data_IF_162044953003
#
_entry.id   IF_162044953003
#
_cell.length_a   1.000
_cell.length_b   1.000
_cell.length_c   1.000
_cell.angle_alpha   90.00
_cell.angle_beta   90.00
_cell.angle_gamma   90.00
#
_symmetry.space_group_name_H-M   'P 1'
#
loop_
_entity.id
_entity.type
_entity.pdbx_description
1 polymer ?
#
# COMPACT_ATOMS: atom_id res chain seq x y z
N UNK A 1 -13.97 -18.38 -6.65
CA UNK A 1 -12.58 -17.64 -7.08
C UNK A 1 -13.78 -16.85 -8.04
N UNK A 2 -13.25 -15.34 -7.47
CA UNK A 2 -13.59 -14.08 -8.24
C UNK A 2 -12.64 -13.75 -8.52
N UNK A 3 -12.78 -13.09 -10.30
CA UNK A 3 -12.51 -11.83 -10.78
C UNK A 3 -13.21 -10.58 -10.96
N UNK A 4 -12.39 -9.55 -11.25
CA UNK A 4 -12.63 -8.17 -11.27
C UNK A 4 -11.96 -7.68 -12.69
N UNK A 5 -12.53 -6.79 -13.46
CA UNK A 5 -12.52 -5.89 -14.29
C UNK A 5 -11.12 -4.54 -13.77
N UNK A 6 -10.32 -4.95 -14.49
CA UNK A 6 -9.28 -3.63 -14.40
C UNK A 6 -9.71 -2.30 -14.96
N UNK A 7 -10.07 -1.36 -13.64
CA UNK A 7 -10.45 -0.22 -14.14
C UNK A 7 -11.47 -0.37 -14.94
N UNK A 8 -11.74 0.53 -16.01
CA UNK A 8 -12.61 0.86 -17.59
C UNK A 8 -11.83 0.50 -18.66
N UNK A 9 -11.58 -0.95 -18.32
CA UNK A 9 -11.07 -1.47 -19.03
C UNK A 9 -11.78 -2.80 -19.77
N UNK A 10 -11.24 -4.29 -20.55
CA UNK A 10 -11.47 -5.39 -20.99
C UNK A 10 -10.98 -6.41 -19.89
N UNK A 11 -9.88 -6.06 -19.45
CA UNK A 11 -9.00 -6.97 -18.84
C UNK A 11 -9.35 -7.35 -17.38
N UNK A 12 -9.77 -9.16 -16.98
CA UNK A 12 -10.18 -9.63 -15.96
C UNK A 12 -9.10 -10.29 -15.02
N UNK A 13 -9.12 -9.37 -14.02
CA UNK A 13 -8.11 -9.98 -13.21
C UNK A 13 -8.58 -10.51 -11.66
N UNK A 14 -7.19 -11.55 -11.56
CA UNK A 14 -7.95 -12.43 -10.11
C UNK A 14 -8.23 -11.13 -8.85
N UNK A 15 -8.66 -11.62 -8.10
CA UNK A 15 -8.43 -10.41 -6.64
C UNK A 15 -7.08 -10.07 -5.55
N UNK A 16 -6.91 -11.57 -5.98
CA UNK A 16 -5.07 -11.54 -5.55
C UNK A 16 -4.23 -11.84 -6.90
N UNK A 17 -3.21 -11.07 -6.76
CA UNK A 17 -1.82 -11.21 -7.54
C UNK A 17 -0.98 -11.72 -6.85
N UNK A 18 -0.36 -12.30 -7.67
CA UNK A 18 0.85 -12.69 -7.07
C UNK A 18 2.16 -11.70 -7.09
N UNK A 19 2.63 -10.80 -5.89
CA UNK A 19 4.23 -10.27 -5.98
C UNK A 19 5.72 -11.03 -5.96
N UNK A 20 6.40 -11.01 -6.96
CA UNK A 20 7.14 -11.51 -7.15
C UNK A 20 8.50 -10.98 -6.69
N UNK A 21 8.88 -9.59 -5.86
CA UNK A 21 9.99 -9.18 -5.11
C UNK A 21 10.54 -10.15 -4.08
N UNK A 22 10.04 -10.93 -4.10
CA UNK A 22 10.91 -11.92 -2.91
C UNK A 22 11.72 -12.99 -3.87
N UNK A 23 10.93 -13.06 -5.23
CA UNK A 23 11.65 -13.91 -6.25
C UNK A 23 13.26 -13.59 -6.26
N UNK A 24 14.63 -14.68 -6.38
CA UNK A 24 15.45 -14.46 -6.42
C UNK A 24 16.21 -14.52 -5.18
N UNK A 25 17.67 -14.75 -5.14
CA UNK A 25 18.20 -14.63 -3.51
C UNK A 25 19.28 -13.96 -3.97
N UNK A 26 19.63 -12.83 -5.31
CA UNK A 26 20.23 -11.99 -4.75
C UNK A 26 19.76 -10.31 -4.40
N UNK A 27 20.52 -9.74 -3.97
CA UNK A 27 19.93 -8.46 -3.65
C UNK A 27 19.04 -8.04 -2.69
N UNK A 28 19.77 -7.56 -1.33
CA UNK A 28 18.60 -7.35 -0.18
C UNK A 28 18.16 -7.97 0.55
N UNK A 29 16.99 -8.01 0.69
CA UNK A 29 16.11 -8.29 1.91
C UNK A 29 14.98 -9.76 0.85
N UNK A 30 15.52 -10.51 -0.36
CA UNK A 30 15.03 -11.49 -0.83
C UNK A 30 15.32 -12.44 -0.27
N UNK A 31 14.99 -13.56 -0.93
CA UNK A 31 15.24 -15.19 -0.29
C UNK A 31 13.91 -16.08 -1.20
N UNK A 32 13.80 -16.50 -2.09
CA UNK A 32 13.19 -17.46 -2.47
C UNK A 32 13.95 -17.60 -4.00
N UNK A 33 14.53 -18.96 -3.39
CA UNK A 33 15.30 -19.43 -4.52
C UNK A 33 14.46 -20.27 -5.54
N UNK A 34 14.95 -20.13 -7.16
CA UNK A 34 13.88 -20.58 -7.80
C UNK A 34 12.88 -21.67 -7.71
N UNK A 35 13.13 -22.71 -7.22
CA UNK A 35 12.32 -23.92 -6.97
C UNK A 35 10.90 -23.71 -6.57
N UNK A 36 11.85 -22.85 -5.36
CA UNK A 36 10.43 -22.70 -4.60
C UNK A 36 9.40 -21.65 -5.19
N UNK A 37 10.09 -20.57 -5.73
CA UNK A 37 9.74 -19.87 -6.82
C UNK A 37 8.65 -20.34 -8.05
N UNK A 38 8.89 -21.54 -8.53
CA UNK A 38 8.34 -22.17 -9.34
C UNK A 38 6.78 -23.00 -8.65
N UNK A 39 7.04 -23.53 -7.46
CA UNK A 39 6.06 -24.16 -6.71
C UNK A 39 5.01 -23.01 -6.67
N UNK A 40 5.72 -22.29 -5.80
CA UNK A 40 4.41 -20.51 -5.61
C UNK A 40 3.48 -20.47 -6.75
N UNK A 41 4.58 -20.04 -7.78
CA UNK A 41 3.64 -20.10 -8.86
C UNK A 41 2.88 -20.79 -9.47
N UNK A 42 3.06 -21.95 -9.51
CA UNK A 42 2.65 -23.35 -9.86
C UNK A 42 1.13 -22.92 -9.09
N UNK A 43 1.36 -23.16 -7.59
CA UNK A 43 -0.19 -23.12 -6.41
C UNK A 43 -1.28 -22.08 -7.04
N UNK A 44 -0.41 -21.42 -7.62
CA UNK A 44 -1.16 -19.58 -7.01
C UNK A 44 -1.91 -20.14 -8.39
N UNK A 45 -1.42 -20.12 -9.61
CA UNK A 45 -2.28 -21.17 -11.07
C UNK A 45 -3.02 -21.98 -10.66
N UNK A 46 -2.69 -22.91 -10.20
CA UNK A 46 -3.65 -24.19 -9.69
C UNK A 46 -4.80 -23.78 -8.82
N UNK A 47 -4.64 -23.06 -8.40
CA UNK A 47 -5.75 -22.23 -7.28
C UNK A 47 -7.07 -21.25 -8.14
N UNK A 48 -6.49 -20.73 -9.45
CA UNK A 48 -7.13 -20.49 -10.64
C UNK A 48 -7.11 -18.89 -10.28
N UNK A 49 -6.01 -18.44 -9.73
CA UNK A 49 -5.71 -17.29 -9.96
C UNK A 49 -4.85 -16.93 -11.10
N UNK A 50 -5.05 -15.44 -11.79
CA UNK A 50 -3.95 -15.21 -13.19
C UNK A 50 -3.31 -14.06 -13.19
N UNK A 51 -3.11 -12.98 -12.19
CA UNK A 51 -2.56 -11.68 -12.08
C UNK A 51 -0.93 -12.34 -11.83
N UNK A 52 0.32 -11.98 -12.19
CA UNK A 52 1.71 -11.61 -11.62
C UNK A 52 2.07 -10.22 -11.60
N UNK A 53 2.72 -10.13 -10.47
CA UNK A 53 3.68 -8.71 -10.32
C UNK A 53 4.57 -8.77 -10.32
N UNK A 54 5.77 -8.31 -11.21
CA UNK A 54 6.91 -8.47 -10.93
C UNK A 54 7.39 -6.64 -11.53
N UNK A 55 8.70 -6.60 -11.73
CA UNK A 55 9.30 -5.99 -11.68
C UNK A 55 11.12 -5.85 -12.38
N UNK A 56 11.75 -4.65 -13.62
CA UNK A 56 12.97 -5.08 -13.91
C UNK A 56 13.84 -4.87 -12.35
N UNK A 57 13.87 -3.78 -11.45
CA UNK A 57 14.61 -3.68 -10.32
C UNK A 57 14.60 -4.94 -9.53
N UNK A 58 13.56 -5.86 -9.84
CA UNK A 58 13.43 -7.51 -8.88
C UNK A 58 14.39 -7.93 -8.56
N UNK A 59 15.53 -8.49 -7.92
CA UNK A 59 17.00 -9.20 -7.73
C UNK A 59 17.76 -8.36 -9.30
N UNK A 60 17.63 -7.67 -9.96
CA UNK A 60 18.42 -7.19 -10.82
C UNK A 60 18.05 -7.46 -12.14
N UNK A 61 16.60 -8.08 -11.95
CA UNK A 61 15.82 -8.68 -13.25
C UNK A 61 15.75 -10.57 -13.06
N UNK A 62 16.16 -10.99 -12.08
CA UNK A 62 16.37 -12.20 -12.03
C UNK A 62 14.92 -12.98 -12.05
N UNK A 63 14.12 -11.87 -10.55
CA UNK A 63 12.43 -12.17 -10.69
C UNK A 63 11.71 -12.57 -11.74
N UNK A 64 12.02 -11.58 -13.20
CA UNK A 64 11.68 -11.88 -14.37
C UNK A 64 11.78 -12.71 -15.02
N UNK A 65 13.12 -13.54 -14.73
CA UNK A 65 13.71 -14.16 -15.34
C UNK A 65 13.03 -15.92 -14.71
N UNK A 66 12.90 -15.86 -13.43
CA UNK A 66 12.11 -16.65 -12.79
C UNK A 66 11.24 -17.23 -12.82
N UNK A 67 9.70 -15.77 -13.25
CA UNK A 67 8.92 -15.71 -13.48
C UNK A 67 8.59 -16.19 -15.00
N UNK A 68 9.44 -16.00 -16.18
CA UNK A 68 9.64 -16.40 -17.50
C UNK A 68 9.37 -17.62 -17.27
N UNK A 69 10.68 -18.56 -16.57
CA UNK A 69 10.59 -19.65 -16.47
C UNK A 69 9.50 -20.09 -16.23
N UNK A 70 8.70 -19.94 -14.98
CA UNK A 70 7.52 -20.79 -14.17
C UNK A 70 6.31 -20.60 -14.85
N UNK A 71 6.26 -19.52 -15.33
CA UNK A 71 4.96 -19.59 -16.45
C UNK A 71 5.31 -19.77 -17.98
N UNK A 72 6.37 -20.97 -18.00
CA UNK A 72 6.32 -21.40 -19.21
C UNK A 72 5.16 -22.18 -19.41
N UNK A 73 4.35 -22.72 -20.94
CA UNK A 73 3.38 -23.65 -20.62
C UNK A 73 2.07 -22.97 -20.56
N UNK A 74 2.39 -21.87 -19.71
CA UNK A 74 0.46 -21.47 -19.12
C UNK A 74 0.73 -20.00 -19.05
N UNK A 75 1.61 -19.54 -20.54
CA UNK A 75 1.84 -17.92 -20.35
C UNK A 75 0.11 -17.28 -21.17
N UNK A 76 -0.41 -18.08 -21.42
CA UNK A 76 -1.82 -17.35 -21.84
C UNK A 76 -2.63 -17.45 -20.78
N UNK A 77 -2.73 -18.55 -19.44
CA UNK A 77 -3.22 -18.43 -18.55
C UNK A 77 -3.25 -16.90 -17.68
N UNK A 78 -2.18 -16.42 -17.68
CA UNK A 78 -1.46 -15.34 -16.78
C UNK A 78 -1.81 -14.03 -17.48
N UNK A 79 -2.70 -13.09 -16.55
CA UNK A 79 -2.21 -11.69 -16.52
C UNK A 79 -0.80 -11.25 -16.47
N UNK A 80 0.32 -11.16 -16.66
CA UNK A 80 1.88 -10.76 -16.70
C UNK A 80 1.59 -8.96 -16.37
N UNK A 81 2.06 -8.42 -15.35
CA UNK A 81 2.42 -7.07 -15.38
C UNK A 81 3.81 -7.08 -14.90
N UNK A 82 4.61 -6.30 -15.60
CA UNK A 82 6.15 -6.03 -14.66
C UNK A 82 6.24 -4.12 -15.18
N UNK A 83 7.23 -3.71 -14.47
CA UNK A 83 7.32 -1.79 -14.46
C UNK A 83 8.46 -1.90 -14.35
N UNK A 84 9.13 -0.58 -15.07
CA UNK A 84 9.97 -0.15 -15.20
C UNK A 84 10.48 1.16 -14.40
N UNK A 85 11.96 2.00 -14.28
CA UNK A 85 11.66 3.21 -14.12
C UNK A 85 12.62 3.47 -12.74
N UNK A 86 12.62 2.65 -12.30
CA UNK A 86 13.55 2.45 -11.08
C UNK A 86 15.01 2.13 -11.27
N UNK A 87 16.26 2.20 -10.77
CA UNK A 87 17.74 2.59 -11.38
C UNK A 87 18.20 1.02 -11.48
N UNK A 88 18.71 0.75 -12.79
CA UNK A 88 19.22 -0.15 -13.69
C UNK A 88 20.78 -0.53 -13.39
N UNK A 89 21.64 0.74 -12.91
CA UNK A 89 22.49 1.09 -13.71
C UNK A 89 23.11 2.15 -12.92
N UNK A 90 24.47 2.27 -12.79
CA UNK A 90 24.99 3.64 -12.22
C UNK A 90 24.49 4.64 -13.22
N UNK A 91 25.02 4.63 -14.43
CA UNK A 91 24.35 5.59 -15.76
C UNK A 91 23.40 6.91 -15.56
N UNK A 92 23.14 7.92 -16.31
CA UNK A 92 22.27 8.91 -16.12
C UNK A 92 20.89 8.24 -16.64
N UNK A 93 21.31 8.19 -17.68
CA UNK A 93 20.15 6.80 -18.51
C UNK A 93 19.54 5.52 -18.22
N UNK A 94 20.02 5.01 -16.91
CA UNK A 94 19.52 3.95 -16.68
C UNK A 94 18.51 4.10 -15.46
N UNK A 95 17.81 5.04 -15.50
CA UNK A 95 16.84 5.08 -14.38
C UNK A 95 15.84 5.87 -15.29
N UNK A 96 14.57 6.46 -14.83
CA UNK A 96 13.71 7.05 -15.10
C UNK A 96 12.59 6.78 -16.06
N UNK A 97 11.78 7.73 -16.69
CA UNK A 97 10.80 7.65 -17.36
C UNK A 97 11.01 7.71 -18.65
N UNK A 98 12.21 8.31 -19.16
CA UNK A 98 12.72 8.83 -20.58
C UNK A 98 12.53 7.35 -21.92
N UNK A 99 11.77 7.99 -22.98
CA UNK A 99 11.91 7.63 -24.09
C UNK A 99 13.21 6.25 -24.09
N UNK A 100 14.10 6.96 -24.03
CA UNK A 100 15.55 6.37 -24.17
C UNK A 100 15.78 4.72 -23.21
N UNK A 101 15.25 5.40 -21.80
CA UNK A 101 15.28 3.84 -21.05
C UNK A 101 14.33 3.27 -20.80
N UNK A 102 13.25 3.79 -20.59
CA UNK A 102 11.60 2.92 -21.47
C UNK A 102 12.09 1.89 -22.27
N UNK A 103 12.18 2.52 -23.15
CA UNK A 103 12.48 0.92 -24.70
C UNK A 103 13.45 0.47 -24.37
N UNK A 104 14.81 0.93 -23.59
CA UNK A 104 15.77 -0.46 -23.46
C UNK A 104 15.23 -1.25 -22.38
N UNK A 105 14.09 -0.82 -21.33
CA UNK A 105 13.95 -1.74 -20.23
C UNK A 105 12.79 -2.62 -20.45
N UNK A 106 11.58 -2.22 -21.26
CA UNK A 106 11.03 -3.38 -21.72
C UNK A 106 11.65 -3.92 -22.51
N UNK A 107 12.57 -3.63 -23.84
CA UNK A 107 12.93 -5.03 -24.34
C UNK A 107 13.70 -5.90 -23.59
N UNK A 108 14.25 -5.19 -22.71
CA UNK A 108 15.04 -6.19 -21.65
C UNK A 108 14.35 -7.04 -20.66
N UNK A 109 13.24 -6.35 -20.21
CA UNK A 109 12.16 -7.24 -19.59
C UNK A 109 11.32 -8.48 -20.50
N UNK A 110 10.84 -8.10 -22.17
CA UNK A 110 10.06 -8.98 -22.46
C UNK A 110 11.52 -10.23 -22.79
N UNK A 111 12.54 -10.02 -22.46
CA UNK A 111 13.83 -10.85 -23.06
C UNK A 111 14.10 -11.82 -21.92
N UNK A 112 13.62 -11.13 -20.89
CA UNK A 112 14.57 -11.61 -19.22
C UNK A 112 13.25 -13.05 -19.54
N UNK A 113 11.48 -12.51 -19.06
CA UNK A 113 10.52 -12.72 -19.57
C UNK A 113 10.05 -14.31 -20.26
N UNK A 114 11.06 -13.97 -21.25
CA UNK A 114 10.83 -14.97 -22.67
C UNK A 114 9.23 -14.81 -23.20
N UNK A 115 8.97 -13.70 -23.65
CA UNK A 115 7.75 -13.41 -23.98
C UNK A 115 7.39 -12.19 -25.34
N UNK A 116 6.78 -12.19 -25.79
CA UNK A 116 7.04 -10.87 -26.82
C UNK A 116 6.03 -9.80 -26.72
N UNK A 117 5.28 -10.18 -25.43
CA UNK A 117 4.23 -9.27 -24.97
C UNK A 117 4.13 -9.42 -23.59
N UNK A 118 3.86 -8.55 -22.80
CA UNK A 118 3.30 -8.22 -21.80
C UNK A 118 1.80 -7.77 -21.24
N UNK A 119 0.86 -8.26 -20.72
CA UNK A 119 -0.51 -7.64 -19.99
C UNK A 119 -0.36 -6.13 -19.76
N UNK A 120 0.25 -6.27 -18.76
CA UNK A 120 -0.03 -4.77 -18.14
C UNK A 120 1.86 -4.18 -18.05
N UNK A 121 1.95 -2.96 -18.54
CA UNK A 121 3.60 -2.07 -18.42
C UNK A 121 3.34 -1.01 -17.29
N UNK A 122 3.91 -0.66 -16.22
CA UNK A 122 3.62 -0.01 -14.93
C UNK A 122 4.70 0.99 -15.27
N UNK A 123 4.67 2.25 -15.40
CA UNK A 123 5.63 3.12 -14.27
C UNK A 123 6.00 3.21 -13.34
N UNK A 124 7.04 2.40 -12.45
CA UNK A 124 7.26 2.29 -10.99
C UNK A 124 7.04 3.43 -10.02
N UNK A 125 7.61 4.36 -10.70
CA UNK A 125 7.62 5.62 -9.67
C UNK A 125 7.39 7.03 -11.08
N UNK A 126 6.94 7.89 -10.66
CA UNK A 126 6.78 9.28 -11.11
C UNK A 126 8.58 9.49 -11.15
N UNK A 127 8.41 10.09 -12.54
CA UNK A 127 10.09 11.05 -12.91
C UNK A 127 9.76 12.38 -13.07
N UNK A 128 10.20 13.05 -12.47
CA UNK A 128 10.48 14.18 -12.28
C UNK A 128 11.10 15.05 -13.80
N UNK A 129 12.05 14.38 -13.95
CA UNK A 129 12.70 14.76 -14.91
C UNK A 129 12.65 14.59 -16.12
N UNK A 130 11.25 13.62 -16.59
CA UNK A 130 10.95 13.48 -17.96
C UNK A 130 9.41 14.35 -17.54
N UNK A 131 9.15 14.71 -19.33
CA UNK A 131 7.60 15.22 -19.43
C UNK A 131 6.82 14.21 -19.76
N UNK A 132 5.32 14.48 -19.07
CA UNK A 132 4.56 13.06 -18.88
C UNK A 132 4.22 12.79 -20.55
N UNK A 133 4.79 14.00 -21.26
CA UNK A 133 3.99 13.89 -22.20
C UNK A 133 5.01 12.71 -23.61
N UNK A 134 6.51 12.81 -23.39
CA UNK A 134 7.32 12.26 -23.49
C UNK A 134 6.64 10.50 -23.29
N UNK A 135 6.53 10.60 -21.45
CA UNK A 135 6.80 9.30 -21.21
C UNK A 135 5.30 8.03 -21.78
N UNK A 136 3.86 9.18 -22.03
CA UNK A 136 3.14 8.85 -22.34
C UNK A 136 2.70 8.37 -23.92
N UNK A 137 3.78 8.94 -24.66
CA UNK A 137 3.53 8.84 -26.23
C UNK A 137 4.58 7.39 -26.19
N UNK A 138 5.56 7.26 -25.80
CA UNK A 138 6.71 6.18 -25.92
C UNK A 138 5.39 5.01 -25.12
N UNK A 139 4.85 4.87 -24.48
CA UNK A 139 4.19 3.76 -24.02
C UNK A 139 2.81 3.63 -24.66
N UNK A 140 2.27 4.21 -25.49
CA UNK A 140 1.43 4.47 -26.73
C UNK A 140 2.17 3.72 -27.82
N UNK A 141 3.46 3.82 -27.71
CA UNK A 141 4.49 3.21 -28.80
C UNK A 141 4.31 2.16 -28.67
N UNK A 142 4.91 1.22 -27.40
CA UNK A 142 5.12 -0.01 -27.12
C UNK A 142 2.95 -0.54 -27.26
N UNK A 143 2.17 -0.15 -26.78
CA UNK A 143 0.99 -0.62 -27.05
C UNK A 143 0.83 -0.87 -28.59
N UNK A 144 1.20 0.13 -29.37
CA UNK A 144 0.87 0.48 -31.09
C UNK A 144 1.58 -0.81 -31.48
N UNK A 145 2.95 -1.11 -31.01
CA UNK A 145 4.04 -2.31 -31.46
C UNK A 145 3.28 -3.76 -31.01
N UNK A 146 2.43 -3.90 -30.34
CA UNK A 146 2.05 -4.99 -29.59
C UNK A 146 2.49 -5.87 -28.67
N UNK A 147 3.48 -4.80 -28.37
CA UNK A 147 4.38 -5.52 -26.64
C UNK A 147 3.81 -5.09 -25.21
N UNK A 148 2.96 -4.44 -25.49
CA UNK A 148 2.12 -4.24 -24.22
C UNK A 148 0.92 -4.19 -24.54
N UNK A 149 -0.45 -4.74 -23.47
CA UNK A 149 -1.70 -4.55 -23.86
C UNK A 149 -2.29 -3.34 -23.28
N UNK A 150 -1.85 -3.42 -21.90
CA UNK A 150 -2.67 -1.80 -20.97
C UNK A 150 -1.34 -1.16 -20.76
N UNK A 151 -1.87 -0.35 -19.72
CA UNK A 151 -0.70 0.43 -18.83
C UNK A 151 -1.34 1.10 -17.46
N UNK A 152 -0.46 1.46 -16.65
CA UNK A 152 -0.42 1.63 -15.61
C UNK A 152 0.87 2.20 -14.75
N UNK A 153 0.57 2.81 -13.69
CA UNK A 153 1.31 3.57 -12.68
C UNK A 153 1.57 3.39 -11.34
N UNK A 154 2.72 3.36 -10.66
CA UNK A 154 2.80 3.40 -9.12
C UNK A 154 3.34 4.43 -8.44
N UNK A 155 3.39 4.55 -7.71
CA UNK A 155 4.51 6.12 -7.23
C UNK A 155 3.97 7.05 -7.23
N UNK A 156 2.89 7.45 -7.79
CA UNK A 156 2.14 8.81 -8.06
C UNK A 156 1.51 9.36 -6.75
N UNK A 157 1.14 10.60 -7.26
CA UNK A 157 -0.13 11.36 -5.74
C UNK A 157 -1.42 11.32 -7.04
N UNK A 158 -2.33 11.88 -5.77
CA UNK A 158 -3.43 11.73 -7.15
C UNK A 158 -3.63 13.08 -8.15
N UNK A 159 -3.15 14.25 -8.01
CA UNK A 159 -2.68 15.09 -8.92
C UNK A 159 -1.82 14.57 -10.14
N UNK A 160 -0.43 13.87 -9.99
CA UNK A 160 -0.16 13.27 -10.91
C UNK A 160 -0.71 12.01 -11.90
N UNK A 161 -2.24 11.66 -11.43
CA UNK A 161 -2.42 10.69 -11.71
C UNK A 161 -3.93 11.14 -12.38
N UNK A 162 -4.32 12.62 -12.20
CA UNK A 162 -4.85 13.28 -12.99
C UNK A 162 -4.33 14.02 -14.39
N UNK A 163 -3.38 14.51 -14.29
CA UNK A 163 -2.20 15.12 -15.00
C UNK A 163 -2.19 14.15 -15.94
N UNK A 164 -1.48 12.94 -15.65
CA UNK A 164 -1.08 11.90 -16.53
C UNK A 164 -2.56 11.32 -17.61
N UNK A 165 -3.78 11.41 -16.85
CA UNK A 165 -5.24 10.42 -17.49
C UNK A 165 -5.17 11.63 -18.40
N UNK A 166 -5.29 12.87 -17.90
CA UNK A 166 -5.83 13.99 -18.97
C UNK A 166 -4.97 14.24 -20.37
N UNK A 167 -3.32 14.10 -19.77
CA UNK A 167 -2.46 14.36 -20.80
C UNK A 167 -2.67 13.20 -21.91
N UNK A 168 -2.91 11.96 -21.39
CA UNK A 168 -3.11 10.80 -22.10
C UNK A 168 -4.34 10.61 -23.05
N UNK A 169 -5.35 11.39 -22.77
CA UNK A 169 -6.81 12.09 -23.26
C UNK A 169 -6.29 12.68 -24.57
N UNK A 170 -5.36 13.88 -24.10
CA UNK A 170 -5.68 14.70 -25.19
C UNK A 170 -4.36 14.35 -26.11
N UNK A 171 -3.22 13.50 -26.14
CA UNK A 171 -2.47 13.30 -26.94
C UNK A 171 -3.09 11.75 -27.73
N UNK A 172 -4.28 11.64 -27.66
CA UNK A 172 -4.91 10.40 -28.07
C UNK A 172 -3.86 8.93 -27.75
N UNK A 173 -3.09 8.88 -27.05
CA UNK A 173 -2.94 7.81 -26.13
C UNK A 173 -3.42 6.83 -25.50
N UNK A 174 -3.16 5.72 -25.81
CA UNK A 174 -3.54 4.69 -24.46
C UNK A 174 -3.99 4.82 -23.12
N UNK A 175 -4.66 4.54 -22.36
CA UNK A 175 -5.11 5.14 -21.18
C UNK A 175 -4.34 4.61 -20.46
N UNK A 176 -4.13 5.09 -19.21
CA UNK A 176 -3.75 4.07 -17.92
C UNK A 176 -5.68 3.63 -17.16
N UNK A 177 -5.21 2.21 -17.21
CA UNK A 177 -5.96 1.48 -16.82
C UNK A 177 -5.85 1.01 -15.17
N UNK A 178 -4.86 1.22 -14.74
CA UNK A 178 -4.45 0.78 -13.39
C UNK A 178 -3.51 1.88 -12.54
N UNK A 179 -3.80 1.87 -11.06
CA UNK A 179 -2.57 2.59 -10.74
C UNK A 179 -2.25 1.47 -9.12
N UNK A 180 -0.79 1.76 -8.71
CA UNK A 180 -0.25 0.08 -7.92
C UNK A 180 0.04 1.00 -6.31
N UNK A 181 -1.14 1.45 -5.71
CA UNK A 181 -0.25 2.24 -4.26
C UNK A 181 0.29 1.40 -3.38
N UNK A 182 0.59 1.67 -2.59
CA UNK A 182 0.74 0.55 -1.03
C UNK A 182 -0.32 0.92 -0.12
N UNK A 183 -0.85 -0.03 0.28
CA UNK A 183 -2.34 -0.11 1.17
C UNK A 183 -2.36 -1.38 2.22
N UNK A 184 -2.02 -0.39 3.65
CA UNK A 184 -2.26 -1.80 4.81
C UNK A 184 -2.62 -1.16 5.83
N UNK A 185 -2.87 -1.68 6.74
CA UNK A 185 -3.64 -1.23 8.24
C UNK A 185 -2.40 -0.40 8.66
N UNK A 186 -1.14 -0.64 8.28
CA UNK A 186 -0.05 0.60 8.61
C UNK A 186 0.10 1.73 7.96
N UNK A 187 -0.58 1.70 6.31
CA UNK A 187 -0.05 2.52 5.64
C UNK A 187 -1.24 2.65 5.17
N UNK A 188 -1.66 4.10 5.15
CA UNK A 188 -3.62 4.18 4.68
C UNK A 188 -3.42 5.92 3.96
N UNK A 189 -2.57 6.09 3.51
CA UNK A 189 -2.68 7.26 2.62
C UNK A 189 -3.13 7.77 1.03
N UNK A 190 -3.33 6.36 0.70
CA UNK A 190 -3.90 5.81 -0.31
C UNK A 190 -5.63 6.21 -0.18
N UNK A 191 -6.32 6.05 0.92
CA UNK A 191 -7.77 6.19 0.90
C UNK A 191 -8.26 7.20 0.86
N UNK A 192 -7.02 8.26 0.91
CA UNK A 192 -7.82 10.01 1.79
C UNK A 192 -7.91 9.91 -0.09
N UNK A 193 -6.90 10.28 -1.27
CA UNK A 193 -7.25 11.20 -2.47
C UNK A 193 -6.73 9.79 -3.57
N UNK A 194 -5.83 9.02 -3.33
CA UNK A 194 -5.61 8.35 -4.56
C UNK A 194 -6.68 7.31 -5.26
N UNK A 195 -7.13 6.66 -4.28
CA UNK A 195 -8.06 5.76 -4.70
C UNK A 195 -9.40 6.42 -5.06
N UNK A 196 -9.87 7.45 -4.51
CA UNK A 196 -11.19 7.83 -5.04
C UNK A 196 -10.89 8.42 -6.15
N UNK A 197 -9.92 9.11 -6.64
CA UNK A 197 -9.29 10.09 -7.41
C UNK A 197 -9.39 9.07 -8.65
N UNK A 198 -8.68 7.60 -8.31
CA UNK A 198 -8.32 6.10 -9.42
C UNK A 198 -9.88 5.89 -9.63
N UNK A 199 -10.71 5.81 -8.66
CA UNK A 199 -12.06 5.47 -9.13
C UNK A 199 -13.00 7.00 -10.03
N UNK A 200 -13.05 7.40 -9.84
CA UNK A 200 -13.36 8.13 -10.46
C UNK A 200 -13.37 8.66 -11.91
N UNK A 201 -11.56 8.40 -12.29
CA UNK A 201 -11.10 8.39 -13.79
C UNK A 201 -11.20 7.12 -14.37
N UNK A 202 -12.21 5.72 -13.53
CA UNK A 202 -11.76 4.93 -13.96
C UNK A 202 -10.80 3.97 -14.36
N UNK A 203 -10.15 4.20 -13.54
CA UNK A 203 -8.70 3.65 -12.88
C UNK A 203 -8.77 2.68 -11.58
N UNK A 204 -8.13 1.16 -12.19
CA UNK A 204 -8.39 0.27 -10.69
C UNK A 204 -7.34 0.16 -10.16
N UNK A 205 -7.48 -0.07 -8.73
CA UNK A 205 -6.25 -0.02 -8.23
C UNK A 205 -5.56 -1.48 -7.62
N UNK A 206 -4.04 -1.89 -7.46
CA UNK A 206 -3.53 -2.82 -7.39
C UNK A 206 -3.06 -2.48 -6.15
N UNK A 207 -3.35 -2.80 -5.27
CA UNK A 207 -2.58 -2.22 -4.34
C UNK A 207 -1.27 -3.32 -3.64
N UNK A 208 -0.33 -2.95 -2.92
CA UNK A 208 0.17 -3.78 -2.43
C UNK A 208 0.86 -3.57 -0.98
N UNK A 209 2.24 -4.13 -0.44
CA UNK A 209 2.34 -4.44 0.71
C UNK A 209 0.89 -4.63 2.03
N UNK A 210 -0.29 -5.55 1.83
CA UNK A 210 -0.68 -5.53 2.55
C UNK A 210 -0.66 -5.98 3.73
N UNK A 211 0.61 -6.27 4.20
CA UNK A 211 0.70 -6.94 5.25
C UNK A 211 1.89 -5.92 6.01
N UNK A 212 2.15 -4.46 5.26
CA UNK A 212 3.19 -4.11 5.96
C UNK A 212 4.48 -4.50 6.07
N UNK A 213 5.33 -5.01 5.14
CA UNK A 213 6.52 -5.69 5.15
C UNK A 213 6.37 -6.73 6.18
N UNK A 214 5.27 -7.51 6.45
CA UNK A 214 5.44 -8.82 7.48
C UNK A 214 4.87 -7.85 8.79
N UNK A 215 4.62 -6.97 9.22
CA UNK A 215 4.29 -6.59 10.38
C UNK A 215 3.05 -6.71 10.80
N UNK A 216 1.74 -7.39 9.73
CA UNK A 216 0.70 -7.47 10.12
C UNK A 216 0.58 -9.10 10.52
N UNK A 217 1.51 -9.46 10.22
CA UNK A 217 1.86 -11.04 10.37
C UNK A 217 1.54 -11.26 12.27
N UNK A 218 1.84 -10.91 12.90
CA UNK A 218 2.16 -10.45 14.73
C UNK A 218 3.38 -10.80 14.93
N UNK A 219 4.39 -11.19 13.91
CA UNK A 219 6.23 -11.61 14.01
C UNK A 219 6.99 -10.86 14.46
N UNK A 220 6.12 -9.79 15.12
CA UNK A 220 7.18 -8.44 15.62
C UNK A 220 6.13 -8.00 16.78
N UNK A 221 5.28 -8.19 17.31
CA UNK A 221 4.61 -8.01 18.59
C UNK A 221 5.53 -7.72 19.62
N UNK A 222 5.34 -6.59 20.51
CA UNK A 222 6.27 -6.27 21.79
C UNK A 222 7.39 -6.00 21.65
N UNK A 223 7.83 -5.32 20.04
CA UNK A 223 9.32 -5.07 19.29
C UNK A 223 9.84 -6.56 19.78
N UNK A 224 9.56 -7.95 19.32
CA UNK A 224 10.20 -8.58 18.78
C UNK A 224 10.58 -8.76 17.36
N UNK A 225 11.83 -9.39 17.18
CA UNK A 225 12.33 -9.60 15.77
C UNK A 225 12.41 -11.53 15.40
N UNK A 226 11.56 -11.80 14.89
CA UNK A 226 11.50 -13.28 14.48
C UNK A 226 12.62 -13.37 13.42
N UNK A 227 13.26 -14.83 13.82
CA UNK A 227 14.73 -14.97 13.14
C UNK A 227 14.33 -15.47 11.57
N UNK A 228 15.32 -14.82 10.30
CA UNK A 228 14.86 -14.93 9.20
C UNK A 228 13.72 -14.34 8.56
N UNK A 229 13.09 -13.11 9.34
CA UNK A 229 11.87 -11.98 8.96
C UNK A 229 12.97 -10.75 7.99
N UNK A 230 12.24 -9.91 7.61
CA UNK A 230 12.37 -9.36 6.77
C UNK A 230 13.29 -7.92 7.91
N UNK A 231 12.57 -7.77 8.99
CA UNK A 231 13.23 -6.89 9.73
C UNK A 231 14.87 -7.42 9.93
N UNK A 232 15.02 -8.85 10.15
CA UNK A 232 16.48 -9.21 10.40
C UNK A 232 16.91 -9.03 9.11
N UNK A 233 16.79 -9.53 8.24
CA UNK A 233 17.29 -9.24 7.04
C UNK A 233 17.89 -7.96 6.92
N UNK A 234 17.03 -7.02 6.97
CA UNK A 234 17.71 -5.80 6.57
C UNK A 234 18.83 -5.07 7.67
N UNK A 235 18.26 -5.79 9.36
CA UNK A 235 19.55 -5.14 10.17
C UNK A 235 20.99 -5.88 9.93
N UNK A 236 20.53 -7.51 8.64
CA UNK A 236 22.05 -7.88 8.62
C UNK A 236 22.93 -7.39 7.58
N UNK A 237 22.03 -6.69 6.67
CA UNK A 237 22.53 -5.87 5.52
C UNK A 237 23.80 -5.02 5.61
N UNK A 238 23.65 -4.28 7.32
CA UNK A 238 24.40 -3.73 7.60
C UNK A 238 24.54 -1.60 7.55
N UNK A 239 23.30 -1.50 6.56
CA UNK A 239 23.77 -0.21 5.63
C UNK A 239 22.57 1.03 6.26
N UNK A 240 22.76 1.90 6.47
CA UNK A 240 21.67 2.68 7.35
C UNK A 240 20.73 2.74 6.73
N UNK A 241 20.21 3.19 5.12
CA UNK A 241 18.90 2.98 4.84
C UNK A 241 18.28 1.73 4.86
N UNK A 242 19.15 0.76 4.82
CA UNK A 242 18.63 -0.96 5.47
C UNK A 242 17.39 -0.60 7.15
N UNK A 243 18.61 -0.11 7.66
CA UNK A 243 18.69 0.31 9.05
C UNK A 243 17.32 0.98 9.66
N UNK A 244 17.39 2.12 8.65
CA UNK A 244 16.07 3.19 8.76
C UNK A 244 14.55 2.39 8.49
N UNK A 245 15.00 1.77 7.18
CA UNK A 245 14.10 0.85 6.38
C UNK A 245 13.05 -0.09 7.98
N UNK A 246 14.10 -0.95 8.51
CA UNK A 246 13.69 -1.99 9.71
C UNK A 246 13.23 -1.35 10.59
N UNK A 247 13.61 -0.11 11.49
CA UNK A 247 12.86 0.64 12.31
C UNK A 247 11.51 1.61 11.69
N UNK A 248 11.57 2.18 10.83
CA UNK A 248 10.21 2.56 9.98
C UNK A 248 9.43 1.32 10.05
N UNK A 249 9.21 0.10 10.62
CA UNK A 249 8.42 -1.00 10.34
C UNK A 249 7.85 -0.99 11.92
N UNK A 250 8.74 -1.24 12.66
CA UNK A 250 8.99 -1.37 14.16
C UNK A 250 8.33 -0.11 14.97
N UNK A 251 7.52 1.03 14.24
CA UNK A 251 6.91 1.58 14.86
C UNK A 251 6.12 1.14 16.09
N UNK A 252 5.75 1.99 17.21
CA UNK A 252 4.95 1.65 18.35
C UNK A 252 3.24 1.93 17.85
N UNK A 253 3.03 2.53 16.66
CA UNK A 253 1.71 2.80 16.12
C UNK A 253 1.24 1.40 15.37
N UNK A 254 2.69 1.16 14.71
CA UNK A 254 2.20 -0.18 13.71
C UNK A 254 2.39 -1.39 15.04
N UNK A 255 3.09 -1.62 15.88
CA UNK A 255 2.99 -2.99 17.16
C UNK A 255 1.12 -2.75 17.31
N UNK A 256 0.62 -1.62 17.72
CA UNK A 256 -0.75 -1.34 18.24
C UNK A 256 -1.70 -2.05 17.24
N UNK A 257 -1.52 -1.31 15.95
CA UNK A 257 -2.20 -2.00 14.63
C UNK A 257 -1.81 -3.67 14.48
N UNK A 258 -0.79 -4.07 14.64
CA UNK A 258 -0.49 -5.23 13.89
C UNK A 258 -1.25 -6.36 15.36
N UNK A 259 -1.18 -5.57 16.70
CA UNK A 259 -2.25 -6.29 17.81
C UNK A 259 -3.66 -5.96 17.84
N UNK A 260 -4.17 -5.35 17.14
CA UNK A 260 -5.33 -5.46 16.95
C UNK A 260 -6.03 -6.37 16.09
N UNK A 261 -5.42 -5.80 14.95
CA UNK A 261 -5.49 -7.57 13.86
C UNK A 261 -5.74 -8.82 14.19
N UNK A 262 -4.83 -9.18 15.10
CA UNK A 262 -4.47 -10.19 15.91
C UNK A 262 -5.83 -10.79 17.09
N UNK A 263 -5.85 -9.29 17.71
CA UNK A 263 -7.22 -9.52 18.34
C UNK A 263 -8.22 -9.89 17.34
N UNK A 264 -8.48 -9.36 16.23
CA UNK A 264 -10.00 -9.11 15.84
C UNK A 264 -9.80 -11.23 14.91
N UNK A 265 -8.53 -11.26 14.48
CA UNK A 265 -8.09 -12.85 13.57
C UNK A 265 -8.60 -13.68 14.70
N UNK A 266 -7.82 -13.84 16.36
CA UNK A 266 -8.62 -14.47 17.31
C UNK A 266 -9.76 -15.07 17.15
N UNK A 267 -10.92 -13.55 17.21
CA UNK A 267 -12.54 -13.48 17.45
C UNK A 267 -13.16 -14.01 16.17
N UNK A 268 -12.65 -14.49 15.00
CA UNK A 268 -12.72 -15.00 13.67
C UNK A 268 -12.22 -16.09 13.62
N UNK A 269 -11.61 -16.81 14.69
CA UNK A 269 -10.65 -18.05 14.05
C UNK A 269 -10.03 -18.21 13.02
N UNK A 270 -9.82 -16.79 12.63
CA UNK A 270 -8.66 -16.49 10.98
C UNK A 270 -7.08 -16.31 12.00
N UNK A 271 -6.29 -16.22 10.64
CA UNK A 271 -4.63 -15.72 11.25
C UNK A 271 -4.77 -13.75 11.12
N UNK A 272 -3.97 -13.51 11.48
CA UNK A 272 -3.65 -12.41 11.24
C UNK A 272 -3.27 -11.49 9.70
N UNK A 273 -2.75 -12.41 9.07
CA UNK A 273 -2.27 -12.16 7.97
C UNK A 273 -3.73 -12.06 6.92
N UNK A 274 -4.74 -13.05 6.97
CA UNK A 274 -5.96 -13.09 6.32
C UNK A 274 -6.64 -12.16 6.59
N UNK A 275 -6.95 -11.77 7.81
CA UNK A 275 -7.62 -10.00 8.45
C UNK A 275 -6.86 -9.01 7.93
N UNK A 276 -5.28 -8.99 7.73
CA UNK A 276 -4.92 -7.52 7.25
C UNK A 276 -5.23 -7.90 5.13
N UNK A 277 -5.10 -8.98 5.04
CA UNK A 277 -5.39 -9.06 3.58
C UNK A 277 -6.93 -8.93 3.30
N UNK A 278 -7.84 -9.35 4.06
CA UNK A 278 -9.40 -9.05 3.74
C UNK A 278 -9.42 -7.61 3.88
N UNK A 279 -9.11 -7.30 4.83
CA UNK A 279 -9.07 -5.77 5.05
C UNK A 279 -8.62 -5.13 3.96
N UNK A 280 -7.57 -5.22 3.41
CA UNK A 280 -6.92 -4.74 2.05
C UNK A 280 -7.76 -4.12 1.07
N UNK A 281 -8.04 -5.78 0.90
CA UNK A 281 -8.89 -6.44 -0.24
C UNK A 281 -10.28 -5.57 -0.49
N UNK A 282 -11.22 -5.37 0.95
CA UNK A 282 -12.56 -4.86 0.62
C UNK A 282 -12.40 -3.20 1.04
N UNK A 283 -11.51 -2.22 1.01
CA UNK A 283 -11.67 -1.28 0.71
C UNK A 283 -11.66 -0.55 -0.74
N UNK A 284 -12.64 0.29 -0.57
CA UNK A 284 -13.34 1.09 -1.75
C UNK A 284 -12.33 1.72 -3.09
N UNK A 285 -12.61 1.00 -4.16
CA UNK A 285 -11.85 1.30 -5.63
C UNK A 285 -10.50 0.48 -5.18
N UNK A 286 -11.13 -0.81 -4.62
CA UNK A 286 -9.43 -1.58 -4.86
C UNK A 286 -9.65 -2.85 -5.51
N UNK A 287 -9.25 -3.10 -6.49
CA UNK A 287 -9.74 -4.13 -7.54
C UNK A 287 -8.46 -5.55 -7.38
N UNK A 288 -7.20 -5.50 -7.21
CA UNK A 288 -6.81 -6.19 -6.74
C UNK A 288 -5.67 -6.27 -5.52
N UNK A 289 -5.09 -7.12 -4.65
CA UNK A 289 -4.63 -7.17 -3.52
C UNK A 289 -2.97 -7.74 -3.95
N UNK A 290 -1.43 -7.25 -4.18
CA UNK A 290 -0.82 -8.40 -4.34
C UNK A 290 -0.27 -8.90 -2.95
N UNK A 291 0.07 -9.95 -2.68
CA UNK A 291 0.54 -10.72 -1.92
C UNK A 291 1.73 -11.38 -1.96
N UNK A 292 2.47 -11.16 -0.88
CA UNK A 292 4.01 -11.75 -1.05
C UNK A 292 4.73 -12.56 -0.44
N UNK A 293 4.13 -14.41 -0.72
CA UNK A 293 4.91 -15.60 -0.23
C UNK A 293 6.19 -15.45 -0.48
N UNK A 294 7.12 -16.18 0.76
CA UNK A 294 8.30 -16.94 0.13
C UNK A 294 8.02 -18.67 0.33
N UNK A 295 7.30 -18.73 0.71
CA UNK A 295 6.89 -20.59 0.71
C UNK A 295 5.57 -20.57 0.42
N UNK A 296 5.28 -21.95 0.08
CA UNK A 296 3.71 -22.52 0.07
C UNK A 296 2.83 -22.32 0.81
N UNK A 297 3.40 -22.44 1.95
CA UNK A 297 2.43 -22.31 3.80
C UNK A 297 2.44 -20.61 3.31
N UNK A 298 3.31 -20.04 3.40
CA UNK A 298 2.88 -18.20 3.63
C UNK A 298 1.72 -17.94 2.31
N UNK A 299 1.62 -18.46 1.19
CA UNK A 299 0.80 -18.90 0.09
C UNK A 299 -0.86 -18.73 0.45
N UNK A 300 -0.64 -20.12 1.28
CA UNK A 300 -2.17 -20.41 1.79
C UNK A 300 -2.82 -19.41 2.39
N UNK A 301 -1.59 -19.19 3.64
CA UNK A 301 -2.38 -18.42 4.24
C UNK A 301 -2.57 -17.16 4.13
N UNK A 302 -2.07 -16.35 2.92
CA UNK A 302 -2.25 -15.27 1.98
C UNK A 302 -3.62 -15.36 1.27
N UNK A 303 -4.07 -16.29 1.17
CA UNK A 303 -4.75 -16.65 0.30
C UNK A 303 -6.26 -16.49 0.76
N UNK A 304 -5.84 -17.44 2.22
CA UNK A 304 -7.53 -17.79 3.10
C UNK A 304 -7.89 -16.05 3.20
N UNK A 305 -7.21 -15.02 3.42
CA UNK A 305 -7.45 -13.81 3.42
C UNK A 305 -8.73 -13.29 2.59
N UNK A 306 -8.58 -13.98 0.88
CA UNK A 306 -9.72 -13.89 0.11
C UNK A 306 -10.96 -14.15 0.68
N UNK A 307 -10.89 -15.61 1.47
CA UNK A 307 -12.06 -16.43 1.23
C UNK A 307 -12.51 -16.00 2.80
N UNK A 308 -12.01 -15.41 3.78
CA UNK A 308 -12.66 -14.38 4.93
C UNK A 308 -13.50 -13.47 4.73
N UNK A 309 -14.56 -13.67 5.27
CA UNK A 309 -15.71 -12.62 5.41
C UNK A 309 -15.19 -11.76 6.62
N UNK A 310 -15.29 -10.71 6.19
CA UNK A 310 -14.73 -9.83 6.98
C UNK A 310 -15.99 -9.08 7.93
N UNK A 311 -16.94 -9.31 9.00
CA UNK A 311 -17.93 -8.51 9.22
C UNK A 311 -17.65 -7.10 9.44
N UNK A 312 -18.71 -6.60 9.07
CA UNK A 312 -18.89 -4.93 9.36
C UNK A 312 -18.50 -4.18 10.91
N UNK A 313 -18.45 -4.94 11.32
CA UNK A 313 -18.05 -4.68 13.02
C UNK A 313 -16.55 -5.14 13.35
N UNK A 314 -16.12 -5.77 12.77
CA UNK A 314 -14.68 -6.59 13.15
C UNK A 314 -14.41 -5.34 12.09
N UNK A 315 -14.65 -5.01 11.03
CA UNK A 315 -13.82 -4.07 9.88
C UNK A 315 -13.78 -2.91 10.70
N UNK A 316 -14.77 -2.32 11.28
CA UNK A 316 -15.38 -0.76 12.08
C UNK A 316 -13.98 -0.81 12.78
N UNK A 317 -13.80 -2.10 13.72
CA UNK A 317 -12.56 -2.36 15.06
C UNK A 317 -11.45 -1.84 13.77
N UNK A 318 -10.98 -2.22 13.14
CA UNK A 318 -9.70 -2.36 12.30
C UNK A 318 -9.72 -0.71 11.74
N UNK A 319 -10.75 -0.08 11.30
CA UNK A 319 -10.65 0.94 10.96
C UNK A 319 -10.42 2.24 12.22
N UNK A 320 -10.23 2.28 12.98
CA UNK A 320 -9.97 2.83 14.31
C UNK A 320 -8.40 2.70 14.07
N UNK A 321 -8.07 4.13 13.40
CA UNK A 321 -6.58 4.51 13.84
C UNK A 321 -6.95 5.84 13.95
N UNK A 322 -6.56 6.30 15.24
CA UNK A 322 -6.31 7.40 15.72
C UNK A 322 -6.12 8.79 14.94
N UNK A 323 -5.17 8.73 14.44
CA UNK A 323 -4.36 9.38 13.53
C UNK A 323 -5.12 9.74 11.97
N UNK A 324 -5.75 8.58 11.72
CA UNK A 324 -6.86 8.96 10.69
C UNK A 324 -8.21 9.60 10.81
N UNK A 325 -8.37 9.30 12.42
CA UNK A 325 -9.22 10.48 12.44
C UNK A 325 -9.22 11.60 12.87
N UNK A 326 -8.05 12.57 12.78
CA UNK A 326 -7.56 13.53 12.76
C UNK A 326 -7.42 13.97 11.24
N UNK A 327 -6.97 13.41 10.30
CA UNK A 327 -6.96 13.30 9.15
C UNK A 327 -8.26 13.28 7.80
N UNK A 328 -9.55 12.61 8.62
CA UNK A 328 -10.72 12.32 7.69
C UNK A 328 -11.30 13.86 8.79
N UNK A 329 -11.18 14.32 10.01
CA UNK A 329 -11.39 15.53 10.31
C UNK A 329 -11.29 16.62 9.62
N UNK A 330 -10.09 16.87 9.18
CA UNK A 330 -9.54 18.00 8.20
C UNK A 330 -9.96 17.68 6.98
N UNK A 331 -10.22 16.41 6.38
CA UNK A 331 -10.67 16.84 4.88
C UNK A 331 -12.40 16.65 4.81
N UNK A 332 -12.99 16.20 6.15
CA UNK A 332 -14.42 16.40 5.76
C UNK A 332 -14.53 17.56 6.17
N UNK A 333 -14.19 18.75 7.06
CA UNK A 333 -13.93 20.45 6.74
C UNK A 333 -13.75 21.10 5.94
N UNK A 334 -13.24 20.25 4.89
CA UNK A 334 -12.70 21.37 3.79
C UNK A 334 -13.94 21.01 2.50
N UNK A 335 -14.45 19.67 2.90
CA UNK A 335 -15.86 19.24 1.71
C UNK A 335 -16.96 20.11 1.61
N UNK A 336 -17.20 20.53 3.02
CA UNK A 336 -18.57 20.54 3.85
C UNK A 336 -19.36 19.75 4.32
N UNK A 337 -19.47 18.35 4.18
CA UNK A 337 -20.51 17.45 4.97
C UNK A 337 -20.92 17.25 5.97
N UNK A 338 -21.50 18.21 6.82
CA UNK A 338 -22.01 18.18 8.31
C UNK A 338 -22.77 16.76 8.63
N UNK A 339 -23.04 16.05 7.74
CA UNK A 339 -23.82 14.62 8.30
C UNK A 339 -23.46 13.85 9.39
N UNK A 340 -21.70 13.48 8.87
CA UNK A 340 -21.30 12.87 9.99
C UNK A 340 -20.65 13.53 10.93
N UNK A 341 -20.70 14.79 11.16
CA UNK A 341 -19.94 15.26 12.21
C UNK A 341 -21.22 15.29 13.34
N UNK A 342 -22.13 15.49 13.05
CA UNK A 342 -23.41 15.34 14.52
C UNK A 342 -23.17 13.46 14.47
N UNK A 343 -22.88 12.57 13.89
CA UNK A 343 -22.73 10.93 14.04
C UNK A 343 -20.92 10.94 15.39
N UNK A 344 -20.43 11.42 14.97
CA UNK A 344 -19.28 12.05 15.62
C UNK A 344 -19.39 12.65 16.85
N UNK A 345 -20.44 13.46 17.49
CA UNK A 345 -20.55 14.27 17.97
C UNK A 345 -22.09 14.15 18.83
N UNK A 346 -23.10 13.39 18.64
CA UNK A 346 -23.89 13.20 19.14
C UNK A 346 -24.14 12.86 20.64
N UNK A 347 -24.64 13.83 21.61
CA UNK A 347 -24.61 14.03 22.94
C UNK A 347 -25.04 13.69 24.05
N UNK A 348 -23.98 12.75 25.05
CA UNK A 348 -24.10 12.44 26.38
C UNK A 348 -22.92 13.02 27.29
N UNK A 349 -22.75 14.67 26.95
CA UNK A 349 -21.79 15.54 27.73
C UNK A 349 -22.49 16.06 28.91
N UNK A 350 -22.56 15.12 29.89
CA UNK A 350 -22.93 15.30 31.32
C UNK A 350 -21.70 15.90 31.98
N UNK A 351 -21.79 17.30 32.44
CA UNK A 351 -20.75 17.79 33.28
C UNK A 351 -20.45 17.41 34.13
N UNK A 352 -18.95 17.40 34.68
CA UNK A 352 -18.16 17.25 35.34
C UNK A 352 -17.61 15.31 34.98
N UNK A 353 -16.43 15.37 33.94
CA UNK A 353 -15.10 13.86 34.45
C UNK A 353 -14.81 14.18 33.08
N UNK A 354 -13.49 13.71 33.23
CA UNK A 354 -11.91 13.80 32.02
C UNK A 354 -12.69 12.64 31.17
N UNK A 355 -12.24 13.04 30.19
CA UNK A 355 -12.40 11.68 29.40
C UNK A 355 -11.05 11.14 28.48
N UNK A 356 -11.79 10.02 29.74
CA UNK A 356 -10.57 8.93 29.53
C UNK A 356 -10.51 7.83 28.08
N UNK A 357 -9.85 7.93 26.59
CA UNK A 357 -10.23 7.35 25.90
C UNK A 357 -10.18 5.57 26.33
N UNK A 358 -11.53 5.53 26.50
CA UNK A 358 -10.94 3.47 27.28
C UNK A 358 -10.83 2.75 25.68
N UNK A 359 -9.51 2.52 26.00
CA UNK A 359 -9.02 0.69 25.72
C UNK A 359 -10.15 -0.54 25.86
N UNK A 360 -10.46 -1.09 24.79
CA UNK A 360 -10.86 -1.92 25.13
C UNK A 360 -10.41 -2.76 26.18
N UNK A 361 -10.91 -3.62 27.12
CA UNK A 361 -10.81 -4.55 28.11
C UNK A 361 -9.43 -5.32 27.21
N UNK A 362 -9.65 -6.01 26.28
CA UNK A 362 -9.27 -6.87 26.02
C UNK A 362 -7.69 -6.55 25.38
N UNK A 363 -7.85 -5.43 24.71
CA UNK A 363 -6.58 -4.30 24.17
C UNK A 363 -5.47 -3.53 25.38
N UNK A 364 -6.59 -3.69 26.45
CA UNK A 364 -5.22 -2.61 27.76
C UNK A 364 -4.55 -4.30 27.77
N UNK A 365 -4.62 -5.42 27.44
CA UNK A 365 -3.79 -6.71 28.60
C UNK A 365 -2.57 -6.54 27.43
N UNK A 366 -2.37 -6.21 26.14
CA UNK A 366 -1.47 -5.63 24.89
C UNK A 366 -0.67 -4.98 25.01
N UNK A 367 -0.73 -3.74 25.29
CA UNK A 367 -0.56 -2.46 24.95
C UNK A 367 -0.42 -1.54 26.24
N UNK A 368 0.73 -1.29 26.38
CA UNK A 368 0.95 0.37 27.31
C UNK A 368 0.19 1.03 26.66
N UNK A 369 -0.90 1.61 27.25
CA UNK A 369 -1.28 2.45 27.02
C UNK A 369 -0.39 3.92 27.12
N UNK A 370 -0.33 5.66 26.11
CA UNK A 370 0.50 6.40 26.24
C UNK A 370 -0.54 7.54 26.22
N UNK A 371 -0.24 7.71 28.06
CA UNK A 371 -1.20 8.47 28.32
C UNK A 371 -1.07 9.82 28.35
N UNK A 372 -1.77 10.63 27.25
CA UNK A 372 -1.66 12.23 26.88
C UNK A 372 -2.31 12.87 27.80
N UNK A 373 -1.86 13.35 29.06
CA UNK A 373 -2.18 14.39 30.04
C UNK A 373 -2.21 15.54 29.63
N UNK A 374 -3.72 16.73 29.55
CA UNK A 374 -3.98 17.73 28.98
C UNK A 374 -3.90 18.64 30.55
N UNK A 375 -2.57 19.22 30.89
CA UNK A 375 -2.49 20.07 31.62
C UNK A 375 -2.87 21.44 32.08
N UNK A 376 -3.24 22.17 30.89
CA UNK A 376 -3.76 23.22 30.78
C UNK A 376 -4.66 23.82 29.69
N UNK A 377 -5.46 24.61 29.65
CA UNK A 377 -6.30 25.04 28.32
C UNK A 377 -6.59 26.47 28.78
N UNK A 378 -5.96 27.31 28.27
CA UNK A 378 -5.79 29.03 27.87
C UNK A 378 -6.50 29.19 26.77
N UNK A 379 -7.56 30.49 27.46
CA UNK A 379 -8.38 30.88 25.97
C UNK A 379 -8.20 32.69 26.08
N UNK A 380 -7.83 33.22 25.05
CA UNK A 380 -7.91 34.53 25.26
C UNK A 380 -9.00 35.60 24.19
N UNK A 381 -9.62 34.81 23.90
CA UNK A 381 -10.66 35.55 22.84
C UNK A 381 -10.53 34.88 21.30
N UNK A 382 -9.14 35.23 21.08
CA UNK A 382 -8.19 35.34 19.80
C UNK A 382 -7.75 33.84 19.64
N UNK A 383 -7.51 33.49 20.83
CA UNK A 383 -6.39 32.33 20.92
C UNK A 383 -6.80 31.11 21.63
N UNK A 384 -6.90 29.90 21.64
CA UNK A 384 -7.19 28.79 22.56
C UNK A 384 -5.59 28.24 22.93
N UNK A 385 -4.54 28.00 23.91
CA UNK A 385 -3.96 27.29 24.05
C UNK A 385 -3.96 26.20 24.83
N UNK A 386 -3.64 24.82 24.51
CA UNK A 386 -3.67 23.51 25.13
C UNK A 386 -2.63 23.18 25.46
N UNK A 387 -2.11 22.61 26.38
CA UNK A 387 -0.73 22.04 26.69
C UNK A 387 -0.91 20.52 27.64
N UNK A 388 -0.10 19.60 27.05
CA UNK A 388 0.09 18.12 27.20
C UNK A 388 1.42 17.52 26.70
N UNK A 389 1.43 16.52 28.19
CA UNK A 389 2.49 15.65 28.10
C UNK A 389 2.54 14.30 27.20
N UNK A 390 3.46 13.79 26.80
CA UNK A 390 3.41 12.63 25.65
C UNK A 390 5.03 12.11 26.45
N UNK A 391 4.94 10.84 27.76
CA UNK A 391 6.21 10.65 28.48
C UNK A 391 6.79 12.45 28.92
N UNK A 392 7.86 12.20 29.07
CA UNK A 392 8.53 13.29 29.17
C UNK A 392 8.37 14.86 28.15
N UNK A 393 7.96 14.18 26.97
CA UNK A 393 8.03 15.56 25.92
C UNK A 393 7.01 16.41 26.37
N UNK A 394 6.57 17.78 26.50
CA UNK A 394 5.28 18.20 26.68
C UNK A 394 5.46 18.70 25.30
N UNK A 395 3.92 19.09 24.71
CA UNK A 395 3.24 19.51 23.09
C UNK A 395 2.59 20.65 23.66
N UNK A 396 3.12 21.48 23.22
CA UNK A 396 1.98 22.61 22.79
C UNK A 396 1.71 22.97 21.47
N UNK A 397 -0.22 22.78 21.91
CA UNK A 397 -1.59 23.37 20.66
C UNK A 397 -1.58 24.77 20.52
N UNK A 398 -1.71 25.31 19.59
CA UNK A 398 -1.93 26.91 19.84
C UNK A 398 -3.20 27.10 18.57
N UNK A 399 -4.22 27.35 19.00
CA UNK A 399 -5.19 27.50 18.25
C UNK A 399 -6.12 28.99 17.88
N UNK A 400 -5.82 29.40 16.64
CA UNK A 400 -6.53 30.68 16.64
C UNK A 400 -8.13 30.62 16.25
N UNK A 401 -8.90 31.46 17.20
CA UNK A 401 -10.23 31.70 16.76
C UNK A 401 -10.61 33.00 16.51
N UNK A 402 -11.57 33.04 15.12
CA UNK A 402 -11.89 34.34 15.18
C UNK A 402 -13.29 33.96 14.48
N UNK A 403 -14.37 35.05 15.35
CA UNK A 403 -15.49 34.59 15.69
C UNK A 403 -16.18 33.62 16.37
N UNK A 404 -15.37 32.73 17.14
CA UNK A 404 -15.87 31.36 18.00
C UNK A 404 -15.46 30.95 17.05
N UNK A 405 -14.84 30.40 15.66
CA UNK A 405 -14.07 29.28 15.06
C UNK A 405 -12.64 29.25 14.83
N UNK A 406 -12.26 28.06 14.89
CA UNK A 406 -10.83 27.74 15.11
C UNK A 406 -10.47 27.67 13.36
N UNK A 407 -9.35 28.22 13.39
CA UNK A 407 -8.83 28.76 12.01
C UNK A 407 -7.28 28.10 11.37
N UNK A 408 -6.66 27.74 12.75
CA UNK A 408 -5.40 27.16 12.16
C UNK A 408 -4.44 26.38 13.73
N UNK A 409 -4.31 25.47 13.03
CA UNK A 409 -2.97 25.05 14.38
C UNK A 409 -1.41 24.83 14.22
N UNK A 410 -0.97 24.92 15.24
CA UNK A 410 0.44 25.04 14.90
C UNK A 410 0.94 23.72 16.35
N UNK A 411 1.74 23.07 15.93
CA UNK A 411 2.36 22.34 17.09
C UNK A 411 3.47 22.46 17.53
N UNK A 412 4.14 22.65 18.40
CA UNK A 412 5.70 22.52 19.05
C UNK A 412 5.87 21.86 19.84
N UNK A 413 7.38 21.32 19.67
CA UNK A 413 7.79 20.64 20.57
C UNK A 413 8.65 21.37 21.03
#
# INVERSE_FOLDING_TARGET
>A
MSFATLGASGLRVSRAALGTMNFGTTGGVRGCDEPTAARIVGAFLDAGHNLIDTADAYAGGESERIVGRAVRGRRDQVVLATKAGMPQGPGPNDRGLSRAHLTRALEASLRRLGTDHVDLYQCHQWDPGTPVEETLATLDGFVRAGKVRYLGCSGVTAAQLVEAHWTARRLRAAPLVSVQPQLSLIARDALTELLPTAAGLGIGAIVWSPLGGGVLTGRYLGGTVAPGSRVARLRDMGTDAARGWAESMLRPRHDWQAGLAAAVAADLRATPTAVAVAWAGRQPGVTSVIIGPRTVEQLADNLAGFDLDLPAPAAARLDEDPADLVRRYFTMWRTGDASTVDTLLAPDWTDHGHPSVRCPADVAAAVTPIPVRLDTVLTDGATVTATGRVGDTELVWVFRTHEGRLRSLRTYR
#
